data_IF_149124405478
#
_entry.id   IF_149124405478
#
_cell.length_a   1.000
_cell.length_b   1.000
_cell.length_c   1.000
_cell.angle_alpha   90.00
_cell.angle_beta   90.00
_cell.angle_gamma   90.00
#
_symmetry.space_group_name_H-M   'P 1'
#
loop_
_entity.id
_entity.type
_entity.pdbx_description
1 polymer ?
#
# COMPACT_ATOMS: atom_id res chain seq x y z
N UNK A 1 -14.49 6.59 -16.29
CA UNK A 1 -13.49 5.59 -15.45
C UNK A 1 -13.51 6.46 -13.98
N UNK A 2 -14.13 6.14 -13.20
CA UNK A 2 -13.77 6.77 -11.31
C UNK A 2 -12.64 5.76 -11.29
N UNK A 3 -12.03 6.64 -10.07
CA UNK A 3 -10.85 5.69 -9.47
C UNK A 3 -11.42 5.24 -8.00
N UNK A 4 -10.80 4.04 -7.58
CA UNK A 4 -11.55 3.40 -6.51
C UNK A 4 -11.01 3.53 -5.63
N UNK A 5 -11.83 4.62 -4.56
CA UNK A 5 -11.84 5.60 -3.55
C UNK A 5 -11.02 4.46 -2.42
N UNK A 6 -11.19 3.15 -2.07
CA UNK A 6 -10.52 2.22 -0.78
C UNK A 6 -8.73 1.94 -1.15
N UNK A 7 -8.55 2.36 -2.95
CA UNK A 7 -7.01 1.96 -3.59
C UNK A 7 -6.59 3.36 -2.92
N UNK A 8 -7.63 4.48 -3.28
CA UNK A 8 -6.74 6.36 -3.48
C UNK A 8 -6.44 6.23 -2.11
N UNK A 9 -7.52 5.81 -0.83
CA UNK A 9 -7.39 6.11 0.53
C UNK A 9 -5.81 5.65 0.75
N UNK A 10 -5.47 4.23 0.72
CA UNK A 10 -4.30 3.16 0.56
C UNK A 10 -2.81 4.12 0.10
N UNK A 11 -3.24 4.18 -0.82
CA UNK A 11 -2.20 5.00 -1.82
C UNK A 11 -2.05 6.45 -1.28
N UNK A 12 -2.81 6.83 -0.12
CA UNK A 12 -2.28 8.57 0.14
C UNK A 12 -1.47 7.64 1.67
N UNK A 13 -2.37 6.95 2.32
CA UNK A 13 -1.43 6.34 3.64
C UNK A 13 -0.26 5.76 3.04
N UNK A 14 0.09 5.00 2.32
CA UNK A 14 1.66 4.85 1.86
C UNK A 14 2.43 5.86 1.43
N UNK A 15 1.97 6.98 0.87
CA UNK A 15 2.50 8.06 0.53
C UNK A 15 3.19 8.86 1.65
N UNK A 16 2.39 9.08 2.97
CA UNK A 16 2.44 8.90 4.13
C UNK A 16 3.73 8.11 4.87
N UNK A 17 3.15 6.74 4.59
CA UNK A 17 4.25 5.91 5.19
C UNK A 17 5.73 6.34 4.64
N UNK A 18 5.94 6.26 3.05
CA UNK A 18 6.88 6.62 2.33
C UNK A 18 8.09 7.90 3.01
N UNK A 19 7.00 9.09 3.05
CA UNK A 19 7.46 10.03 3.72
C UNK A 19 8.26 10.21 5.03
N UNK A 20 7.37 9.87 5.82
CA UNK A 20 7.54 9.41 7.50
C UNK A 20 9.19 8.44 7.52
N UNK A 21 9.28 7.05 6.35
CA UNK A 21 9.87 5.93 6.32
C UNK A 21 11.27 6.28 5.79
N UNK A 22 11.50 7.77 4.84
CA UNK A 22 12.56 8.01 4.07
C UNK A 22 13.65 8.47 4.43
N UNK A 23 14.11 8.19 6.03
CA UNK A 23 15.08 8.54 7.11
C UNK A 23 15.60 7.28 7.60
N UNK A 24 15.26 5.67 6.80
CA UNK A 24 16.00 4.58 7.23
C UNK A 24 16.34 3.90 8.76
N UNK A 25 16.30 4.95 9.10
CA UNK A 25 15.44 4.84 10.73
C UNK A 25 14.65 5.83 11.66
N UNK A 26 13.56 5.76 12.13
CA UNK A 26 12.68 6.35 13.06
C UNK A 26 13.21 7.56 13.58
N UNK A 27 13.96 8.34 12.81
CA UNK A 27 14.46 9.79 13.75
C UNK A 27 13.15 10.47 14.41
N UNK A 28 13.69 10.95 15.92
CA UNK A 28 12.77 11.87 16.46
C UNK A 28 12.68 12.99 15.92
N UNK A 29 11.55 13.26 15.28
CA UNK A 29 11.43 14.07 14.71
C UNK A 29 11.56 15.84 15.54
N UNK A 30 12.50 16.47 14.93
CA UNK A 30 13.39 17.48 15.94
C UNK A 30 12.33 18.39 16.53
N UNK A 31 11.93 18.22 17.33
CA UNK A 31 11.09 19.36 18.60
C UNK A 31 11.61 20.54 18.47
N UNK A 32 11.40 21.53 17.64
CA UNK A 32 11.37 22.80 16.79
C UNK A 32 10.49 23.51 17.91
N UNK A 33 11.36 23.98 19.29
CA UNK A 33 10.97 24.90 20.60
C UNK A 33 11.41 26.19 20.37
N UNK A 34 10.28 26.68 19.82
CA UNK A 34 10.03 29.06 19.69
C UNK A 34 8.71 28.92 20.31
N UNK A 35 8.89 30.04 21.59
CA UNK A 35 7.79 30.34 22.42
C UNK A 35 7.13 29.57 22.85
N UNK A 36 7.67 28.69 23.55
CA UNK A 36 7.22 27.46 24.45
C UNK A 36 5.93 26.33 24.16
N UNK A 37 5.60 27.00 22.62
CA UNK A 37 4.52 26.08 22.00
C UNK A 37 4.88 25.07 21.65
N UNK A 38 4.76 23.87 21.84
CA UNK A 38 5.50 22.22 21.10
C UNK A 38 4.93 22.63 20.10
N UNK A 39 5.03 22.55 18.82
CA UNK A 39 4.53 22.19 17.51
C UNK A 39 5.22 21.40 16.98
N UNK A 40 5.16 19.92 16.77
CA UNK A 40 5.61 18.90 16.38
C UNK A 40 5.87 17.87 18.07
N UNK A 41 5.52 16.35 17.74
CA UNK A 41 5.09 15.41 18.36
C UNK A 41 4.38 14.72 18.77
N UNK A 42 3.59 14.66 17.34
CA UNK A 42 2.92 13.29 16.95
C UNK A 42 3.86 12.30 16.71
N UNK A 43 4.09 11.49 17.17
CA UNK A 43 5.01 10.02 16.71
C UNK A 43 3.58 9.60 16.40
N UNK A 44 3.32 9.25 15.43
CA UNK A 44 2.46 8.85 14.82
C UNK A 44 2.97 7.35 14.88
N UNK A 45 2.82 6.44 15.82
CA UNK A 45 3.43 5.42 15.97
C UNK A 45 2.42 4.10 14.96
N UNK A 46 3.42 4.49 13.65
CA UNK A 46 3.53 3.04 12.48
C UNK A 46 3.23 1.92 13.50
N UNK A 47 1.76 1.15 13.92
CA UNK A 47 1.42 0.09 14.26
C UNK A 47 2.41 -1.42 13.27
N UNK A 48 2.74 -2.05 13.77
CA UNK A 48 3.41 -3.38 12.81
C UNK A 48 2.55 -3.66 11.12
N UNK A 49 1.01 -3.52 11.57
CA UNK A 49 -0.41 -3.93 10.76
C UNK A 49 0.03 -2.78 9.49
N UNK A 50 0.09 -1.64 10.22
CA UNK A 50 0.08 -0.46 9.05
C UNK A 50 1.50 -0.32 8.28
N UNK A 51 2.43 -0.76 8.90
CA UNK A 51 3.69 -0.83 8.29
C UNK A 51 3.80 -2.17 7.21
N UNK A 52 2.75 -3.12 7.98
CA UNK A 52 2.89 -4.77 6.48
C UNK A 52 2.29 -3.89 5.46
N UNK A 53 0.36 -3.30 5.71
CA UNK A 53 -0.14 -3.29 4.44
C UNK A 53 1.14 -1.74 3.67
N UNK A 54 1.71 -1.22 4.61
CA UNK A 54 2.15 -0.43 3.31
C UNK A 54 3.68 -0.66 2.80
N UNK A 55 4.28 -1.83 3.11
CA UNK A 55 5.41 -2.94 2.09
C UNK A 55 4.14 -3.41 1.22
N UNK A 56 3.29 -4.08 1.22
CA UNK A 56 2.20 -4.46 0.51
C UNK A 56 2.33 -3.91 -0.18
N UNK A 57 1.59 -2.53 -0.36
CA UNK A 57 1.02 -1.90 -1.59
C UNK A 57 2.62 -1.21 -2.05
N UNK A 58 3.77 -1.14 -1.62
CA UNK A 58 4.96 -1.01 -2.32
C UNK A 58 4.77 -2.06 -3.28
N UNK A 59 5.19 -3.75 -2.64
CA UNK A 59 5.14 -4.72 -3.44
C UNK A 59 4.18 -4.30 -5.06
N UNK A 60 2.97 -4.13 -4.45
CA UNK A 60 1.66 -3.89 -5.26
C UNK A 60 2.07 -3.02 -6.71
N UNK A 61 2.81 -1.57 -6.09
CA UNK A 61 3.50 -0.68 -6.85
C UNK A 61 4.36 -1.10 -7.81
N UNK A 62 5.41 -1.90 -6.96
CA UNK A 62 6.54 -2.71 -8.24
C UNK A 62 6.57 -3.63 -8.87
N UNK A 63 5.02 -4.12 -8.81
CA UNK A 63 4.70 -5.06 -9.79
C UNK A 63 3.97 -4.60 -11.23
N UNK A 64 3.64 -3.56 -11.17
CA UNK A 64 3.17 -2.35 -11.81
C UNK A 64 4.07 -1.83 -13.30
N UNK A 65 3.48 -2.04 -14.88
CA UNK A 65 4.24 -1.53 -16.01
C UNK A 65 5.23 -0.33 -15.27
N UNK A 66 6.10 -0.08 -15.90
CA UNK A 66 7.02 0.97 -15.84
C UNK A 66 5.96 2.47 -15.60
N UNK A 67 5.16 2.45 -16.66
CA UNK A 67 4.40 3.99 -17.33
C UNK A 67 3.61 3.82 -16.21
N UNK A 68 3.11 3.16 -15.57
CA UNK A 68 1.73 2.86 -14.80
C UNK A 68 2.61 3.70 -12.95
N UNK A 69 3.60 2.54 -12.57
CA UNK A 69 4.17 2.92 -11.12
C UNK A 69 4.84 4.16 -11.26
N UNK A 70 5.44 4.91 -12.84
CA UNK A 70 6.14 6.30 -12.97
C UNK A 70 4.87 7.36 -12.47
N UNK A 71 3.56 7.00 -13.07
CA UNK A 71 2.58 7.74 -12.65
C UNK A 71 2.13 8.12 -11.29
N UNK A 72 1.96 7.10 -10.53
CA UNK A 72 1.56 6.36 -9.45
C UNK A 72 2.52 7.27 -8.57
N UNK A 73 3.86 6.98 -8.18
CA UNK A 73 4.57 7.51 -7.55
C UNK A 73 4.86 9.25 -8.08
N UNK A 74 5.31 9.56 -8.82
CA UNK A 74 5.07 11.10 -9.20
C UNK A 74 3.77 11.64 -8.84
N UNK A 75 2.44 11.16 -8.85
CA UNK A 75 1.16 11.17 -7.97
C UNK A 75 1.01 11.88 -6.86
N UNK A 76 1.78 10.81 -6.03
CA UNK A 76 1.72 11.08 -4.56
C UNK A 76 2.55 11.54 -4.06
N UNK A 77 3.97 11.19 -4.31
CA UNK A 77 5.05 12.14 -3.91
C UNK A 77 5.89 12.82 -3.82
N UNK A 78 5.26 13.48 -5.55
CA UNK A 78 6.04 15.03 -5.87
C UNK A 78 5.05 16.01 -5.66
N UNK A 79 5.73 17.00 -4.98
CA UNK A 79 5.29 18.20 -4.83
C UNK A 79 5.23 18.63 -6.20
N UNK A 80 4.13 19.90 -6.19
CA UNK A 80 3.67 21.08 -7.11
C UNK A 80 2.52 20.63 -8.40
N UNK A 81 2.07 18.84 -7.50
CA UNK A 81 0.77 18.85 -8.24
C UNK A 81 0.87 17.78 -9.59
N UNK A 82 -0.81 18.45 -10.20
CA UNK A 82 -0.95 17.61 -11.52
C UNK A 82 0.18 18.32 -12.85
N UNK A 83 0.53 19.52 -12.17
CA UNK A 83 0.84 20.50 -13.80
C UNK A 83 2.03 20.12 -13.67
N UNK A 84 2.91 20.00 -12.46
CA UNK A 84 4.40 19.72 -12.28
C UNK A 84 4.49 18.04 -12.79
N UNK A 85 3.32 17.35 -12.81
CA UNK A 85 3.53 15.97 -13.25
C UNK A 85 3.41 15.96 -14.77
N UNK A 86 2.41 16.58 -15.29
CA UNK A 86 2.15 16.72 -16.68
C UNK A 86 3.67 16.86 -17.48
N UNK A 87 4.22 17.73 -16.92
CA UNK A 87 5.53 19.19 -17.46
C UNK A 87 6.24 17.65 -17.22
N UNK A 88 6.73 17.18 -16.21
CA UNK A 88 7.82 16.26 -16.65
C UNK A 88 7.76 14.70 -17.02
N UNK A 89 6.70 14.52 -16.90
CA UNK A 89 6.19 13.10 -17.70
C UNK A 89 5.86 13.41 -19.38
N UNK A 90 5.62 14.40 -19.72
CA UNK A 90 5.79 14.73 -20.98
C UNK A 90 4.30 14.45 -21.61
N UNK A 91 3.14 14.12 -20.54
CA UNK A 91 1.81 13.53 -20.99
C UNK A 91 0.96 14.60 -20.68
N UNK A 92 -0.63 14.56 -20.89
CA UNK A 92 -1.36 14.93 -20.84
C UNK A 92 -2.55 14.27 -19.52
N UNK A 93 -3.06 15.28 -19.14
CA UNK A 93 -3.55 15.27 -17.32
C UNK A 93 -4.87 14.25 -17.69
N UNK A 94 -5.01 14.04 -19.43
CA UNK A 94 -6.22 12.99 -18.79
C UNK A 94 -5.63 11.71 -18.98
N UNK A 95 -4.28 11.58 -19.99
CA UNK A 95 -3.43 10.27 -19.43
C UNK A 95 -3.14 9.82 -18.16
N UNK A 96 -2.73 10.78 -17.43
CA UNK A 96 -2.38 10.85 -16.51
C UNK A 96 -3.57 10.24 -15.38
N UNK A 97 -4.74 11.33 -15.06
CA UNK A 97 -6.11 10.16 -14.94
C UNK A 97 -6.04 8.69 -15.20
N UNK A 98 -5.98 8.56 -16.57
CA UNK A 98 -6.25 7.01 -17.05
C UNK A 98 -5.76 6.16 -16.61
N UNK A 99 -4.19 6.23 -16.78
CA UNK A 99 -2.82 5.69 -15.93
C UNK A 99 -3.49 5.22 -14.30
N UNK A 100 -3.71 6.21 -13.34
CA UNK A 100 -4.04 5.93 -12.65
C UNK A 100 -5.04 5.23 -12.19
N UNK A 101 -6.53 5.59 -13.20
CA UNK A 101 -7.22 4.72 -13.12
C UNK A 101 -7.01 3.08 -13.50
N UNK A 102 -5.84 2.61 -14.14
CA UNK A 102 -5.56 1.88 -14.67
C UNK A 102 -4.81 0.88 -13.59
N UNK A 103 -3.74 2.01 -12.76
CA UNK A 103 -3.05 1.19 -11.55
C UNK A 103 -3.80 0.97 -10.51
N UNK A 104 -4.88 1.41 -10.09
CA UNK A 104 -6.25 1.27 -9.25
C UNK A 104 -6.78 -0.03 -9.61
N UNK A 105 -6.92 -0.47 -10.52
CA UNK A 105 -8.08 -1.87 -11.34
C UNK A 105 -6.82 -2.65 -10.98
N UNK A 106 -5.49 -2.79 -11.29
CA UNK A 106 -4.08 -3.68 -11.12
C UNK A 106 -3.97 -3.88 -9.88
N UNK A 107 -3.50 -2.47 -8.80
CA UNK A 107 -3.53 -2.91 -7.68
C UNK A 107 -4.52 -3.65 -6.91
N UNK A 108 -5.62 -3.43 -6.77
CA UNK A 108 -6.75 -4.07 -6.45
C UNK A 108 -6.96 -5.88 -6.48
N UNK A 109 -6.58 -6.27 -8.16
CA UNK A 109 -6.25 -7.12 -8.55
C UNK A 109 -5.37 -8.05 -7.61
N UNK A 110 -3.71 -6.95 -8.09
CA UNK A 110 -2.92 -8.14 -7.32
C UNK A 110 -3.14 -8.13 -5.81
N UNK A 111 -3.79 -7.31 -4.69
CA UNK A 111 -4.16 -7.59 -3.50
C UNK A 111 -5.02 -8.80 -3.48
N UNK A 112 -6.37 -8.82 -4.18
CA UNK A 112 -7.08 -10.03 -4.43
C UNK A 112 -6.71 -11.24 -4.49
N UNK A 113 -5.48 -11.06 -5.54
CA UNK A 113 -4.86 -12.57 -5.66
C UNK A 113 -3.88 -12.44 -4.54
N UNK A 114 -3.26 -12.01 -3.65
CA UNK A 114 -2.41 -12.11 -2.58
C UNK A 114 -3.61 -12.72 -1.64
N UNK A 115 -4.43 -11.91 -1.16
CA UNK A 115 -5.59 -12.68 -0.12
C UNK A 115 -6.18 -14.43 -0.28
N UNK A 116 -6.05 -14.49 -1.88
CA UNK A 116 -5.96 -15.70 -2.33
C UNK A 116 -5.35 -16.85 -2.13
N UNK A 117 -3.72 -16.13 -2.03
CA UNK A 117 -2.54 -17.05 -1.93
C UNK A 117 -2.54 -17.09 -0.23
N UNK A 118 -2.26 -15.79 0.51
CA UNK A 118 -2.57 -16.16 1.68
C UNK A 118 -3.55 -16.62 2.67
N UNK A 119 -4.82 -17.34 2.10
CA UNK A 119 -5.86 -18.10 2.53
C UNK A 119 -4.70 -19.62 2.49
N UNK A 120 -4.23 -20.00 3.85
CA UNK A 120 -3.30 -21.25 3.68
C UNK A 120 -3.98 -22.26 4.50
N UNK A 121 -4.23 -23.22 4.32
CA UNK A 121 -3.98 -24.79 4.48
C UNK A 121 -4.72 -24.90 5.73
N UNK A 122 -5.25 -24.14 6.96
CA UNK A 122 -5.86 -24.43 8.22
C UNK A 122 -7.29 -25.24 7.72
N UNK A 123 -8.07 -25.07 6.74
CA UNK A 123 -9.02 -26.02 5.96
C UNK A 123 -8.67 -27.58 5.41
N UNK A 124 -7.95 -27.64 5.27
CA UNK A 124 -6.99 -29.30 4.47
C UNK A 124 -6.70 -29.59 5.73
N UNK A 125 -5.93 -29.12 6.94
CA UNK A 125 -5.22 -29.64 8.19
C UNK A 125 -6.25 -29.76 9.00
N UNK A 126 -7.87 -29.53 9.25
CA UNK A 126 -9.32 -29.82 9.51
C UNK A 126 -9.64 -30.85 9.29
N UNK A 127 -9.51 -31.30 7.83
CA UNK A 127 -9.99 -32.15 7.26
C UNK A 127 -8.98 -33.65 7.12
N UNK A 128 -7.72 -33.17 7.35
CA UNK A 128 -7.03 -34.80 7.65
C UNK A 128 -7.14 -35.25 9.56
N UNK A 129 -7.20 -34.36 10.05
CA UNK A 129 -7.22 -34.61 11.61
C UNK A 129 -9.13 -35.16 11.65
N UNK A 130 -9.98 -34.94 11.02
CA UNK A 130 -12.03 -35.69 11.40
C UNK A 130 -11.60 -37.05 10.53
N UNK A 131 -10.46 -37.27 9.46
CA UNK A 131 -10.80 -38.73 9.08
C UNK A 131 -9.99 -40.08 9.41
N UNK A 132 -8.72 -39.38 10.69
CA UNK A 132 -9.26 -40.43 11.35
C UNK A 132 -9.11 -41.24 12.45
N UNK A 133 -9.98 -40.52 12.94
CA UNK A 133 -10.88 -41.12 13.85
C UNK A 133 -11.87 -42.35 14.03
N UNK A 134 -12.55 -42.68 12.33
CA UNK A 134 -13.44 -43.53 12.21
C UNK A 134 -12.67 -44.79 12.11
N UNK A 135 -11.51 -45.01 11.75
CA UNK A 135 -11.09 -46.32 11.14
C UNK A 135 -10.99 -47.47 12.31
N UNK A 136 -10.98 -47.51 13.83
CA UNK A 136 -10.39 -48.51 14.54
C UNK A 136 -12.08 -48.91 15.33
N UNK A 137 -13.17 -49.03 14.55
CA UNK A 137 -14.45 -49.56 15.28
C UNK A 137 -15.07 -50.76 14.38
N UNK A 138 -14.49 -52.03 14.00
CA UNK A 138 -15.20 -53.01 13.13
C UNK A 138 -14.51 -54.62 13.78
N UNK A 139 -15.17 -55.16 14.93
CA UNK A 139 -14.81 -56.15 15.59
C UNK A 139 -16.10 -56.65 15.56
#
# INVERSE_FOLDING_TARGET
MQRIKWVDERLQQWAHWRFASSGGYRSPDFVYRENGYTFGGKITEINADMERQAIDMDQAIASLPSDLSKAVIAYYTWEGGMSTITEKLRVTRATVHRRLCHADVRIADWLDEKAKREVPIKAQSRQISSNFNYATYTN
#
